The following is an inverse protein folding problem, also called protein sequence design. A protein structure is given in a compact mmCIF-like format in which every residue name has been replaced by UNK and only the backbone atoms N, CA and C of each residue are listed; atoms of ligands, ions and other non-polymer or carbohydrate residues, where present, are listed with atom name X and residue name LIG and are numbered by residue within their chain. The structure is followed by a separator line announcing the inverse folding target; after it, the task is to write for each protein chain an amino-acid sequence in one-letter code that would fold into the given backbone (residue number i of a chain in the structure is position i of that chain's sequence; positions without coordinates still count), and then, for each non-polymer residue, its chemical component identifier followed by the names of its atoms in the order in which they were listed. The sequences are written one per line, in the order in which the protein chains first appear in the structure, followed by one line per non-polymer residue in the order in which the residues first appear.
data_IF_412160195969
#
_entry.id   IF_412160195969
#
_cell.length_a   1.000
_cell.length_b   1.000
_cell.length_c   1.000
_cell.angle_alpha   90.00
_cell.angle_beta   90.00
_cell.angle_gamma   90.00
#
_symmetry.space_group_name_H-M   'P 1'
#
loop_
_entity.id
_entity.type
_entity.pdbx_description
1 polymer ?
#
# COMPACT_ATOMS: atom_id res chain seq x y z
N UNK A 1 -15.48 1.29 -7.12
CA UNK A 1 -15.83 2.72 -8.24
C UNK A 1 -14.65 1.82 -8.83
N UNK A 2 -13.45 1.71 -8.62
CA UNK A 2 -12.19 1.24 -9.14
C UNK A 2 -12.15 0.51 -10.03
N UNK A 3 -12.84 -0.76 -9.73
CA UNK A 3 -12.30 -2.06 -10.74
C UNK A 3 -13.42 -1.61 -11.64
N UNK A 4 -14.60 -1.14 -11.32
CA UNK A 4 -15.91 -0.90 -12.07
C UNK A 4 -15.56 0.44 -13.62
N UNK A 5 -14.68 1.53 -13.17
CA UNK A 5 -13.74 2.07 -14.11
C UNK A 5 -13.02 1.72 -14.74
N UNK A 6 -12.03 0.41 -14.33
CA UNK A 6 -11.06 -0.02 -14.91
C UNK A 6 -11.66 -1.16 -16.23
N UNK A 7 -12.51 -2.13 -15.55
CA UNK A 7 -13.70 -2.75 -16.98
C UNK A 7 -13.75 -1.79 -17.84
N UNK A 8 -14.66 -0.58 -17.41
CA UNK A 8 -15.14 0.25 -18.35
C UNK A 8 -13.85 0.54 -19.90
N UNK A 9 -12.91 1.00 -19.01
CA UNK A 9 -11.65 1.49 -19.77
C UNK A 9 -11.12 0.36 -20.64
N UNK A 10 -10.74 -1.15 -20.02
CA UNK A 10 -10.78 -2.32 -20.78
C UNK A 10 -10.98 -2.71 -21.82
N UNK A 11 -12.94 -2.30 -21.95
CA UNK A 11 -13.67 -2.52 -22.70
C UNK A 11 -13.55 -4.45 -23.12
N UNK A 12 -13.51 -4.63 -24.25
CA UNK A 12 -13.30 -6.07 -24.96
C UNK A 12 -12.36 -6.57 -24.19
N UNK A 13 -11.16 -6.18 -23.81
CA UNK A 13 -9.43 -6.80 -23.50
C UNK A 13 -9.73 -7.52 -22.10
N UNK A 14 -10.88 -7.10 -21.09
CA UNK A 14 -11.53 -7.28 -19.62
C UNK A 14 -12.00 -8.68 -20.02
N UNK A 15 -11.84 -8.88 -21.12
CA UNK A 15 -12.43 -10.71 -21.46
C UNK A 15 -11.14 -11.56 -21.77
N UNK A 16 -10.47 -10.89 -22.07
CA UNK A 16 -9.23 -11.94 -21.81
C UNK A 16 -8.73 -12.55 -20.32
N UNK A 17 -7.62 -13.24 -20.39
CA UNK A 17 -7.16 -13.81 -19.11
C UNK A 17 -6.30 -12.74 -18.23
N UNK A 18 -6.82 -11.71 -17.64
CA UNK A 18 -6.53 -10.77 -16.93
C UNK A 18 -5.94 -11.31 -15.78
N UNK A 19 -4.18 -11.16 -15.11
CA UNK A 19 -4.37 -11.05 -13.73
C UNK A 19 -3.80 -9.38 -12.88
N UNK A 20 -4.00 -10.09 -11.35
CA UNK A 20 -3.94 -8.75 -10.65
C UNK A 20 -2.74 -9.22 -9.29
N UNK A 21 -2.19 -8.24 -9.05
CA UNK A 21 -1.47 -8.35 -7.75
C UNK A 21 -1.57 -7.74 -7.10
N UNK A 22 -1.91 -7.86 -5.65
CA UNK A 22 -2.34 -6.83 -5.11
C UNK A 22 -1.42 -7.06 -4.15
N UNK A 23 -1.34 -5.31 -3.81
CA UNK A 23 -0.24 -4.94 -2.46
C UNK A 23 -0.50 -3.98 -1.58
N UNK A 24 -0.68 -4.40 -0.46
CA UNK A 24 -1.32 -3.56 0.20
C UNK A 24 0.19 -2.31 1.17
N UNK A 25 -0.87 -1.00 1.31
CA UNK A 25 0.03 0.15 1.72
C UNK A 25 1.49 -0.47 3.04
N UNK A 26 2.61 -0.26 2.46
CA UNK A 26 3.52 -0.52 3.31
C UNK A 26 4.80 0.57 3.54
N UNK A 27 5.42 0.54 4.83
CA UNK A 27 5.96 1.81 4.68
C UNK A 27 7.18 1.50 5.82
N UNK A 28 8.36 2.16 5.91
CA UNK A 28 9.29 2.19 6.77
C UNK A 28 9.34 3.12 7.66
N UNK A 29 10.13 3.35 8.53
CA UNK A 29 9.87 4.67 9.71
C UNK A 29 11.25 5.68 8.68
N UNK A 30 12.19 5.43 7.81
CA UNK A 30 13.19 6.03 7.18
C UNK A 30 12.12 6.61 6.09
N UNK A 31 11.33 5.79 5.69
CA UNK A 31 10.34 6.28 4.23
C UNK A 31 9.68 7.29 5.02
N UNK A 32 8.64 6.79 6.31
CA UNK A 32 8.31 8.30 7.11
C UNK A 32 9.08 9.46 6.81
N UNK A 33 9.68 9.54 7.39
CA UNK A 33 10.68 10.96 7.42
C UNK A 33 11.22 11.05 6.38
N UNK A 34 11.51 10.54 5.31
CA UNK A 34 12.08 11.62 4.17
C UNK A 34 11.05 12.26 3.38
N UNK A 35 9.41 11.58 3.64
CA UNK A 35 8.46 11.90 3.12
C UNK A 35 8.07 12.86 3.52
N UNK A 36 7.97 13.50 4.68
CA UNK A 36 7.62 14.62 5.52
C UNK A 36 8.62 15.81 5.06
N UNK A 37 9.81 15.20 5.05
CA UNK A 37 10.98 16.41 4.77
C UNK A 37 10.16 16.84 3.33
N UNK A 38 10.11 15.84 2.50
CA UNK A 38 10.27 16.43 1.12
C UNK A 38 8.37 17.31 0.83
N UNK A 39 7.40 16.02 1.34
CA UNK A 39 5.96 16.48 1.37
C UNK A 39 5.63 16.85 2.94
N UNK A 40 6.09 17.95 3.61
CA UNK A 40 5.44 18.09 4.91
C UNK A 40 4.28 18.36 5.12
N UNK A 41 3.55 18.82 3.79
CA UNK A 41 1.58 18.69 4.08
C UNK A 41 1.21 17.40 3.58
N UNK A 42 2.07 16.03 3.41
CA UNK A 42 1.18 15.31 2.94
C UNK A 42 0.35 14.33 3.94
N UNK A 43 -0.63 14.58 3.11
CA UNK A 43 -2.19 13.76 4.11
C UNK A 43 -2.18 12.01 4.02
N UNK A 44 -0.77 11.77 3.68
CA UNK A 44 -0.77 10.06 3.51
C UNK A 44 -0.69 9.46 4.94
N UNK A 45 -1.71 8.51 5.30
CA UNK A 45 -1.73 7.61 6.38
C UNK A 45 -0.34 7.00 6.67
N UNK A 46 0.56 7.69 7.68
CA UNK A 46 2.36 6.69 8.24
C UNK A 46 2.41 6.58 9.36
N UNK A 47 1.00 6.86 10.39
CA UNK A 47 1.07 6.18 11.64
C UNK A 47 1.19 4.63 12.14
N UNK A 48 2.16 4.91 13.20
CA UNK A 48 3.23 3.57 13.34
C UNK A 48 2.13 2.72 14.12
N UNK A 49 1.44 3.41 15.15
CA UNK A 49 0.43 2.92 16.24
C UNK A 49 -0.60 2.16 15.68
N UNK A 50 -1.19 2.35 14.12
CA UNK A 50 -2.33 2.02 13.66
C UNK A 50 -1.50 1.36 12.27
N UNK A 51 -0.13 0.66 12.61
CA UNK A 51 0.36 -0.65 12.17
C UNK A 51 0.51 -1.71 13.10
N UNK A 52 1.19 -2.73 12.19
CA UNK A 52 1.70 -4.07 12.64
C UNK A 52 3.06 -3.43 12.07
N UNK A 53 4.12 -3.93 12.49
CA UNK A 53 6.10 -3.71 12.50
C UNK A 53 5.91 -5.18 11.88
N UNK A 54 6.57 -5.41 11.65
CA UNK A 54 7.17 -7.15 10.28
C UNK A 54 8.50 -6.59 10.35
N UNK A 55 9.45 -7.90 11.13
CA UNK A 55 10.86 -7.57 10.91
C UNK A 55 11.05 -8.68 9.32
N UNK A 56 11.92 -7.70 8.79
CA UNK A 56 12.91 -8.61 7.42
C UNK A 56 13.97 -9.36 8.26
N UNK A 57 14.57 -9.76 7.35
CA UNK A 57 15.65 -11.46 7.48
C UNK A 57 16.74 -10.77 7.73
N UNK A 58 17.05 -9.92 7.66
CA UNK A 58 18.43 -8.58 7.80
C UNK A 58 18.21 -7.74 8.90
N UNK A 59 17.53 -7.67 10.06
CA UNK A 59 17.02 -6.64 10.90
C UNK A 59 16.51 -5.32 10.52
N UNK A 60 15.85 -5.33 9.38
CA UNK A 60 15.20 -3.63 8.74
C UNK A 60 13.95 -4.11 8.84
N UNK A 61 12.63 -3.24 8.97
CA UNK A 61 11.51 -4.15 9.23
C UNK A 61 10.89 -3.00 8.12
N UNK A 62 9.24 -2.63 8.50
CA UNK A 62 8.36 -1.88 7.42
C UNK A 62 6.93 -2.11 8.49
N UNK A 63 6.53 -1.67 8.59
CA UNK A 63 4.57 -1.08 8.92
C UNK A 63 3.78 -1.37 7.95
N UNK A 64 2.96 -2.49 8.60
CA UNK A 64 2.02 -2.75 7.35
C UNK A 64 0.56 -2.98 7.89
N UNK A 65 -0.40 -3.07 7.08
CA UNK A 65 -1.61 -2.90 8.19
C UNK A 65 -1.91 -4.40 8.97
N UNK A 66 -2.49 -4.35 10.14
CA UNK A 66 -2.96 -5.35 11.27
C UNK A 66 -3.74 -6.26 10.40
N UNK A 67 -3.35 -7.77 10.54
CA UNK A 67 -4.30 -8.64 9.89
C UNK A 67 -5.98 -8.98 10.17
N UNK A 68 -6.37 -8.12 10.76
CA UNK A 68 -7.77 -7.75 11.18
C UNK A 68 -8.10 -6.67 10.12
N UNK A 69 -7.16 -6.12 9.85
CA UNK A 69 -7.59 -5.02 8.31
C UNK A 69 -7.16 -5.04 7.35
N UNK A 70 -6.12 -6.25 7.19
CA UNK A 70 -5.54 -6.90 5.73
C UNK A 70 -6.60 -7.74 5.50
N UNK A 71 -7.46 -8.37 5.37
CA UNK A 71 -8.51 -9.32 5.33
C UNK A 71 -8.83 -9.28 3.52
#
# INVERSE_FOLDING_TARGET
MLVHNLKKALGDAAKSNITFELISHRFTARAKKRLLEVFPSSSLPLEEEERKFKYGQFGYGKYIYPKEVAQ
#
